data_IF_979166360185
#
_entry.id   IF_979166360185
#
_cell.length_a   1.000
_cell.length_b   1.000
_cell.length_c   1.000
_cell.angle_alpha   90.00
_cell.angle_beta   90.00
_cell.angle_gamma   90.00
#
_symmetry.space_group_name_H-M   'P 1'
#
loop_
_entity.id
_entity.type
_entity.pdbx_description
1 polymer ?
#
# COMPACT_ATOMS: atom_id res chain seq x y z
N UNK A 1 59.50 6.39 12.76
CA UNK A 1 58.65 5.87 13.61
C UNK A 1 57.72 6.60 14.64
N UNK A 2 58.29 7.85 15.11
CA UNK A 2 56.93 8.96 15.69
C UNK A 2 55.64 9.22 14.86
N UNK A 3 56.37 9.34 13.52
CA UNK A 3 54.96 9.93 13.13
C UNK A 3 53.73 9.01 12.78
N UNK A 4 54.14 7.96 12.30
CA UNK A 4 52.96 6.72 12.42
C UNK A 4 52.48 6.69 13.41
N UNK A 5 52.79 6.52 14.38
CA UNK A 5 52.10 6.84 15.65
C UNK A 5 51.24 7.84 16.07
N UNK A 6 51.39 9.10 15.16
CA UNK A 6 50.44 10.17 15.58
C UNK A 6 49.85 10.43 14.66
N UNK A 7 49.85 9.96 13.19
CA UNK A 7 48.93 9.95 11.80
C UNK A 7 48.00 8.60 12.42
N UNK A 8 48.29 7.65 12.56
CA UNK A 8 47.07 6.03 13.20
C UNK A 8 46.11 6.49 13.73
N UNK A 9 46.25 6.91 15.02
CA UNK A 9 45.18 7.41 15.48
C UNK A 9 44.08 8.42 14.76
N UNK A 10 44.82 9.59 14.17
CA UNK A 10 43.63 10.59 13.31
C UNK A 10 43.11 10.09 12.58
N UNK A 11 43.56 9.24 11.88
CA UNK A 11 42.74 8.43 10.68
C UNK A 11 41.82 7.84 11.05
N UNK A 12 42.19 7.31 12.31
CA UNK A 12 41.06 6.14 12.89
C UNK A 12 39.74 7.38 13.29
N UNK A 13 40.15 8.42 13.86
CA UNK A 13 39.34 9.44 14.40
C UNK A 13 38.05 10.09 12.73
N UNK A 14 38.77 9.68 11.90
CA UNK A 14 37.63 10.43 10.31
C UNK A 14 36.84 9.50 10.56
N UNK A 15 35.69 9.55 9.32
CA UNK A 15 34.68 8.70 9.02
C UNK A 15 35.33 8.09 7.87
N UNK A 16 35.51 6.62 7.51
CA UNK A 16 36.00 5.85 6.33
C UNK A 16 35.04 6.03 5.12
N UNK A 17 35.48 5.87 3.80
CA UNK A 17 34.76 6.09 2.64
C UNK A 17 33.70 5.10 2.77
N UNK A 18 33.93 3.84 3.60
CA UNK A 18 33.22 2.47 2.97
C UNK A 18 31.74 3.31 3.58
N UNK A 19 31.50 4.20 4.86
CA UNK A 19 29.80 5.08 4.87
C UNK A 19 29.77 5.72 3.94
N UNK A 20 30.23 6.08 2.88
CA UNK A 20 29.63 7.06 1.45
C UNK A 20 28.96 6.26 0.64
N UNK A 21 28.79 4.84 1.15
CA UNK A 21 28.33 3.84 0.35
C UNK A 21 26.66 3.55 0.87
N UNK A 22 26.82 4.17 2.01
CA UNK A 22 25.06 4.58 2.87
C UNK A 22 24.89 5.65 2.22
N UNK A 23 25.26 6.17 1.92
CA UNK A 23 24.38 7.65 1.02
C UNK A 23 23.72 6.96 -0.36
N UNK A 24 24.58 6.30 -0.59
CA UNK A 24 24.73 5.86 -2.48
C UNK A 24 22.72 5.39 -2.30
N UNK A 25 22.81 4.53 -1.16
CA UNK A 25 21.62 3.86 -0.63
C UNK A 25 20.34 4.62 -0.53
N UNK A 26 20.81 5.81 0.11
CA UNK A 26 19.45 6.21 -0.03
C UNK A 26 19.37 7.05 -1.11
N UNK A 27 19.90 7.85 -2.06
CA UNK A 27 19.63 7.77 -3.41
C UNK A 27 18.99 6.78 -4.27
N UNK A 28 20.25 5.66 -4.06
CA UNK A 28 18.99 4.24 -4.79
C UNK A 28 17.61 4.02 -4.62
N UNK A 29 17.29 4.53 -2.97
CA UNK A 29 16.01 3.91 -2.48
C UNK A 29 15.12 4.79 -2.95
N UNK A 30 15.24 6.25 -3.07
CA UNK A 30 14.72 7.33 -3.61
C UNK A 30 14.32 6.71 -5.42
N UNK A 31 15.39 6.61 -5.70
CA UNK A 31 14.99 5.85 -7.69
C UNK A 31 14.56 4.71 -7.37
N UNK A 32 14.23 3.82 -6.72
CA UNK A 32 13.12 2.83 -6.80
C UNK A 32 12.38 2.76 -6.01
N UNK A 33 11.99 3.87 -5.38
CA UNK A 33 10.58 4.37 -4.80
C UNK A 33 10.05 5.38 -6.30
N UNK A 34 10.58 5.73 -7.03
CA UNK A 34 9.91 6.11 -8.45
C UNK A 34 9.97 7.91 -7.71
N UNK A 35 10.39 8.33 -6.46
CA UNK A 35 10.23 9.71 -6.33
C UNK A 35 11.49 10.53 -6.98
N UNK A 36 11.23 11.41 -7.39
CA UNK A 36 11.48 12.70 -8.11
C UNK A 36 12.56 13.67 -7.33
N UNK A 37 13.89 12.75 -6.68
CA UNK A 37 14.52 14.49 -5.94
C UNK A 37 14.91 15.58 -6.48
N UNK A 38 14.08 16.25 -6.37
CA UNK A 38 14.67 17.71 -7.09
C UNK A 38 16.09 18.08 -6.41
N UNK A 39 16.87 18.92 -7.84
CA UNK A 39 18.18 19.42 -7.88
C UNK A 39 18.64 19.92 -6.33
N UNK A 40 17.59 20.98 -5.59
CA UNK A 40 18.07 21.43 -4.52
C UNK A 40 18.03 20.81 -2.94
N UNK A 41 17.48 19.60 -3.17
CA UNK A 41 16.99 18.57 -2.27
C UNK A 41 18.33 18.07 -2.11
N UNK A 42 18.94 18.02 -3.20
CA UNK A 42 20.66 17.23 -2.62
C UNK A 42 21.40 17.72 -2.01
N UNK A 43 21.76 19.26 -1.96
CA UNK A 43 23.03 20.27 -1.23
C UNK A 43 22.48 19.60 0.47
N UNK A 44 21.12 20.14 0.70
CA UNK A 44 20.76 19.26 2.32
C UNK A 44 21.39 18.47 2.46
N UNK A 45 20.47 17.24 1.65
CA UNK A 45 21.45 16.15 1.86
C UNK A 45 22.79 15.18 2.29
N UNK A 46 23.58 16.35 1.16
CA UNK A 46 24.71 16.52 0.78
C UNK A 46 25.73 16.52 2.37
N UNK A 47 25.18 17.38 2.80
CA UNK A 47 25.34 18.00 4.61
C UNK A 47 25.35 17.31 5.34
N UNK A 48 23.92 16.86 5.30
CA UNK A 48 23.43 15.75 6.19
C UNK A 48 23.97 14.26 6.45
N UNK A 49 24.44 14.43 4.79
CA UNK A 49 24.56 12.85 4.91
C UNK A 49 26.38 13.18 5.08
N UNK A 50 26.96 13.95 4.72
CA UNK A 50 28.39 13.92 5.63
C UNK A 50 28.70 14.17 7.21
N UNK A 51 27.65 14.75 7.78
CA UNK A 51 27.58 14.77 9.32
C UNK A 51 27.11 13.09 9.57
N UNK A 52 26.28 12.20 8.83
CA UNK A 52 25.89 11.11 9.31
C UNK A 52 27.11 10.58 8.86
N UNK A 53 28.24 10.34 8.15
CA UNK A 53 29.51 9.59 8.56
C UNK A 53 29.89 9.08 9.84
N UNK A 54 30.07 10.10 10.59
CA UNK A 54 30.05 9.81 12.47
C UNK A 54 29.44 9.20 12.92
N UNK A 55 27.98 9.23 12.42
CA UNK A 55 26.91 8.41 13.39
C UNK A 55 27.11 6.93 13.07
N UNK A 56 26.17 5.94 13.44
CA UNK A 56 25.94 4.54 13.06
C UNK A 56 24.73 4.73 11.94
N UNK A 57 25.35 3.34 11.10
CA UNK A 57 24.24 3.06 9.80
C UNK A 57 23.08 2.82 10.14
N UNK A 58 22.87 2.47 11.03
CA UNK A 58 21.57 2.11 11.49
C UNK A 58 20.70 3.02 12.33
N UNK A 59 21.28 4.13 12.55
CA UNK A 59 20.71 5.35 12.85
C UNK A 59 20.34 6.55 11.59
N UNK A 60 21.53 6.15 11.12
CA UNK A 60 21.18 7.29 9.64
C UNK A 60 21.06 7.03 8.83
N UNK A 61 20.51 5.62 8.11
CA UNK A 61 19.53 5.43 7.33
C UNK A 61 17.95 5.67 7.37
N UNK A 62 17.55 5.25 8.29
CA UNK A 62 16.57 5.79 8.60
C UNK A 62 16.28 7.24 8.86
N UNK A 63 16.90 7.93 9.49
CA UNK A 63 17.00 9.45 9.23
C UNK A 63 16.71 10.30 7.80
N UNK A 64 17.98 9.26 7.43
CA UNK A 64 18.03 10.16 5.85
C UNK A 64 16.77 9.81 4.70
N UNK A 65 15.88 8.54 5.23
CA UNK A 65 15.05 8.42 4.21
C UNK A 65 13.86 9.44 4.90
N UNK A 66 13.97 9.70 6.07
CA UNK A 66 12.60 10.20 6.84
C UNK A 66 12.84 11.61 6.02
N UNK A 67 14.22 12.29 6.08
CA UNK A 67 14.74 13.88 5.59
C UNK A 67 14.01 13.78 4.26
N UNK A 68 13.97 12.56 3.49
CA UNK A 68 13.28 12.38 2.26
C UNK A 68 12.11 11.93 1.62
N UNK A 69 10.82 11.95 3.23
CA UNK A 69 9.64 11.50 3.04
C UNK A 69 9.87 10.01 2.22
N UNK A 70 10.90 9.41 2.81
CA UNK A 70 10.78 7.62 1.61
C UNK A 70 10.48 6.55 2.71
N UNK A 71 9.30 5.64 2.38
CA UNK A 71 9.19 4.53 3.27
C UNK A 71 10.04 4.22 4.46
N UNK A 72 9.80 3.70 5.36
CA UNK A 72 10.75 3.18 6.65
C UNK A 72 10.67 1.74 5.93
N UNK A 73 10.31 0.89 5.37
CA UNK A 73 10.55 -0.03 4.68
C UNK A 73 11.68 -0.56 3.92
N UNK A 74 12.19 0.63 3.34
CA UNK A 74 13.45 1.06 2.60
C UNK A 74 14.60 0.13 3.33
N UNK A 75 14.22 0.51 4.99
CA UNK A 75 15.82 0.22 5.63
C UNK A 75 15.45 -1.40 5.79
N UNK A 76 14.57 -2.05 5.62
CA UNK A 76 14.74 -3.53 6.09
C UNK A 76 15.41 -3.97 4.15
N UNK A 77 15.16 -3.54 2.92
CA UNK A 77 15.85 -3.59 1.78
C UNK A 77 17.37 -3.55 2.26
N UNK A 78 17.59 -2.75 2.99
CA UNK A 78 18.97 -1.85 3.20
C UNK A 78 19.56 -2.85 3.97
N UNK A 79 19.03 -3.44 4.75
CA UNK A 79 19.37 -4.56 5.58
C UNK A 79 19.90 -5.37 5.12
N UNK A 80 18.76 -5.79 4.18
CA UNK A 80 19.26 -7.60 2.85
C UNK A 80 20.06 -7.25 2.03
N UNK A 81 20.70 -5.86 1.62
CA UNK A 81 21.52 -5.91 0.81
C UNK A 81 22.93 -5.69 1.61
N UNK A 82 23.05 -4.95 2.65
CA UNK A 82 24.42 -4.56 3.65
C UNK A 82 24.61 -6.04 4.11
N UNK A 83 24.38 -7.30 3.63
CA UNK A 83 24.76 -8.73 4.14
C UNK A 83 26.11 -8.93 2.61
N UNK A 84 25.74 -8.22 1.68
CA UNK A 84 26.58 -8.34 0.34
C UNK A 84 27.25 -7.00 -0.03
N UNK A 85 26.98 -6.13 0.63
CA UNK A 85 27.96 -4.52 0.53
C UNK A 85 28.99 -4.02 1.44
N UNK A 86 28.36 -4.94 2.71
CA UNK A 86 29.27 -4.72 3.99
C UNK A 86 30.69 -5.33 3.37
N UNK A 87 31.12 -6.41 2.62
CA UNK A 87 32.36 -6.97 2.32
C UNK A 87 33.19 -5.36 1.33
N UNK A 88 32.72 -4.84 0.59
CA UNK A 88 32.88 -4.10 -0.09
C UNK A 88 33.31 -2.35 0.67
N UNK A 89 32.23 -2.47 1.81
CA UNK A 89 32.68 -1.39 2.32
C UNK A 89 33.42 -1.40 3.80
N UNK A 90 33.85 -2.70 3.96
CA UNK A 90 34.84 -3.12 4.70
C UNK A 90 36.47 -2.56 3.95
N UNK A 91 36.62 -3.43 2.54
CA UNK A 91 37.81 -3.43 1.83
C UNK A 91 38.10 -1.86 1.65
N UNK A 92 36.86 -0.92 0.97
CA UNK A 92 37.19 0.38 0.78
C UNK A 92 37.52 1.36 2.20
N UNK A 93 36.76 1.15 3.63
CA UNK A 93 37.77 1.24 4.61
C UNK A 93 38.76 1.07 5.11
N UNK A 94 39.16 -0.21 4.27
CA UNK A 94 40.65 -0.53 4.81
C UNK A 94 41.42 0.08 4.17
N UNK A 95 41.14 0.48 2.95
CA UNK A 95 41.81 0.97 1.47
C UNK A 95 41.81 2.56 2.10
N UNK A 96 41.07 2.87 2.52
CA UNK A 96 41.17 4.44 3.07
C UNK A 96 42.12 4.43 3.85
N UNK A 97 42.10 4.15 5.09
CA UNK A 97 42.76 4.46 6.09
C UNK A 97 44.41 3.63 5.50
N UNK A 98 44.46 2.74 4.80
CA UNK A 98 45.93 2.30 4.52
C UNK A 98 46.52 3.91 3.11
N UNK A 99 46.27 4.08 2.42
CA UNK A 99 46.30 5.14 1.44
C UNK A 99 46.32 6.45 2.69
N UNK A 100 45.62 6.56 3.75
CA UNK A 100 45.91 8.11 4.54
C UNK A 100 47.30 8.12 5.40
N UNK A 101 46.92 6.54 5.65
CA UNK A 101 47.80 6.20 6.81
C UNK A 101 49.87 6.22 6.47
N UNK A 102 49.76 5.33 5.35
CA UNK A 102 50.78 5.35 4.66
C UNK A 102 51.05 6.31 3.76
N UNK A 103 50.32 6.81 3.32
CA UNK A 103 50.82 7.87 2.09
C UNK A 103 51.07 9.52 2.96
N UNK A 104 50.12 9.66 4.32
CA UNK A 104 50.34 10.83 5.07
C UNK A 104 52.08 10.82 5.59
N UNK A 105 52.27 9.30 5.96
CA UNK A 105 53.98 9.15 6.83
C UNK A 105 54.74 8.90 5.65
N UNK A 106 54.29 9.03 4.49
CA UNK A 106 55.43 8.82 3.37
C UNK A 106 55.86 10.33 3.48
N UNK A 107 54.45 10.97 3.05
CA UNK A 107 54.91 12.78 2.91
C UNK A 107 54.93 13.19 3.73
N UNK A 108 54.75 12.95 5.26
CA UNK A 108 55.76 13.73 6.49
C UNK A 108 57.60 13.18 6.59
N UNK A 109 57.50 12.05 6.54
CA UNK A 109 58.89 11.68 6.23
C UNK A 109 60.00 12.14 4.78
N UNK A 110 59.22 12.69 3.90
CA UNK A 110 59.86 13.60 2.70
C UNK A 110 59.91 12.23 1.54
N UNK A 111 59.48 10.47 1.97
CA UNK A 111 59.76 10.06 0.58
C UNK A 111 59.00 10.03 -0.16
N UNK A 112 57.69 10.56 -0.03
CA UNK A 112 56.82 10.85 -1.30
C UNK A 112 56.70 12.59 -1.13
N UNK A 113 56.34 13.30 -2.70
CA UNK A 113 56.41 14.26 -2.90
C UNK A 113 55.28 14.62 -3.66
N UNK A 114 54.28 15.48 -2.92
CA UNK A 114 52.91 15.80 -3.98
C UNK A 114 53.38 16.38 -5.29
N UNK A 115 53.04 16.32 -6.18
CA UNK A 115 53.46 17.14 -7.76
C UNK A 115 51.61 17.61 -7.67
N UNK A 116 51.62 18.26 -8.34
CA UNK A 116 50.14 19.51 -8.39
C UNK A 116 50.05 19.13 -9.69
N UNK A 117 50.97 19.03 -10.85
CA UNK A 117 50.23 18.34 -12.33
C UNK A 117 49.35 17.21 -12.16
N UNK A 118 50.03 15.82 -11.41
CA UNK A 118 49.42 14.80 -11.09
C UNK A 118 48.20 14.59 -10.34
N UNK A 119 48.25 15.74 -9.27
CA UNK A 119 47.01 16.16 -8.49
C UNK A 119 45.78 16.38 -9.35
N UNK A 120 46.07 17.26 -10.32
CA UNK A 120 44.96 18.23 -11.10
C UNK A 120 44.63 17.10 -12.33
N UNK A 121 45.39 16.07 -12.44
CA UNK A 121 45.35 15.27 -13.44
C UNK A 121 44.73 14.32 -13.57
N UNK A 122 44.69 13.48 -11.84
CA UNK A 122 44.06 12.17 -11.41
C UNK A 122 42.53 13.43 -10.76
N UNK A 123 42.40 14.26 -10.26
CA UNK A 123 41.85 15.14 -9.18
C UNK A 123 40.04 15.15 -11.11
N UNK A 124 40.91 15.86 -11.94
CA UNK A 124 40.17 15.91 -13.39
C UNK A 124 39.81 13.88 -13.94
N UNK A 125 40.37 13.15 -13.92
CA UNK A 125 40.24 12.02 -14.03
C UNK A 125 38.94 11.28 -13.53
N UNK A 126 39.23 11.21 -12.16
CA UNK A 126 38.02 10.99 -11.45
C UNK A 126 37.06 11.04 -11.23
N UNK A 127 36.28 11.96 -11.57
CA UNK A 127 34.71 12.11 -11.92
C UNK A 127 34.53 11.80 -13.19
N UNK A 128 35.28 11.62 -14.56
CA UNK A 128 35.31 11.38 -15.42
C UNK A 128 35.39 9.82 -15.70
N UNK A 129 35.95 8.67 -14.81
CA UNK A 129 35.58 7.38 -15.01
C UNK A 129 35.15 7.20 -14.17
N UNK A 130 34.93 7.86 -13.00
CA UNK A 130 33.05 7.99 -12.13
C UNK A 130 32.03 7.74 -12.90
N UNK A 131 31.41 9.12 -13.43
CA UNK A 131 31.01 9.36 -14.41
C UNK A 131 30.27 7.92 -15.84
N UNK A 132 31.74 7.90 -16.46
CA UNK A 132 31.38 6.62 -17.08
C UNK A 132 31.04 5.20 -16.69
N UNK A 133 31.44 4.91 -15.45
CA UNK A 133 31.24 3.65 -14.60
C UNK A 133 29.35 3.66 -14.36
N UNK A 134 29.08 4.90 -13.76
CA UNK A 134 27.65 5.06 -13.51
C UNK A 134 26.73 5.23 -14.87
N UNK A 135 27.16 5.70 -15.88
CA UNK A 135 26.75 5.83 -17.25
C UNK A 135 26.16 4.00 -17.84
N UNK A 136 27.54 2.98 -17.53
CA UNK A 136 27.50 2.35 -18.13
C UNK A 136 26.49 1.31 -16.98
N UNK A 137 26.53 1.68 -15.63
CA UNK A 137 25.64 0.91 -14.64
C UNK A 137 24.63 1.33 -14.93
N UNK A 138 23.99 2.12 -14.76
CA UNK A 138 22.78 2.63 -15.70
C UNK A 138 22.22 2.17 -16.39
N UNK A 139 23.15 2.38 -17.75
CA UNK A 139 22.79 1.71 -18.99
C UNK A 139 22.14 0.16 -18.71
N UNK A 140 23.32 -0.79 -18.28
CA UNK A 140 23.15 -1.99 -17.92
C UNK A 140 22.17 -2.62 -16.98
N UNK A 141 21.85 -1.54 -15.78
CA UNK A 141 20.32 -1.73 -14.85
C UNK A 141 19.47 -1.55 -15.59
N UNK A 142 18.93 -0.50 -16.72
CA UNK A 142 18.19 -0.32 -17.16
C UNK A 142 17.66 -1.22 -18.51
N UNK A 143 18.52 -2.52 -18.69
CA UNK A 143 18.70 -3.14 -19.62
C UNK A 143 18.36 -4.88 -19.10
N UNK A 144 18.67 -5.13 -17.82
CA UNK A 144 18.32 -6.04 -16.66
C UNK A 144 16.90 -6.19 -16.08
N UNK A 145 16.91 -4.84 -15.17
CA UNK A 145 16.04 -4.10 -14.16
C UNK A 145 14.98 -4.12 -14.64
N UNK A 146 13.76 -4.42 -14.54
CA UNK A 146 12.24 -3.49 -14.89
C UNK A 146 11.84 -2.71 -14.07
N UNK A 147 12.33 -1.32 -13.72
CA UNK A 147 11.83 -0.64 -12.99
C UNK A 147 10.25 -0.05 -12.73
N UNK A 148 9.44 -0.20 -14.01
CA UNK A 148 8.34 -0.55 -13.89
C UNK A 148 7.93 -0.67 -12.40
N UNK A 149 7.03 0.18 -11.73
CA UNK A 149 6.42 0.15 -10.32
C UNK A 149 4.80 0.01 -11.32
N UNK A 150 4.59 -1.26 -11.36
CA UNK A 150 3.40 -1.46 -11.84
C UNK A 150 2.05 -2.27 -10.84
N UNK A 151 2.34 -1.82 -9.52
CA UNK A 151 1.62 -2.16 -8.59
C UNK A 151 0.17 -1.31 -8.54
N UNK A 152 0.62 -0.29 -8.49
CA UNK A 152 -0.85 0.93 -9.14
C UNK A 152 -1.83 -0.13 -10.65
N UNK A 153 -0.56 -0.43 -11.47
CA UNK A 153 -1.39 -1.46 -12.46
C UNK A 153 -1.84 -2.65 -12.03
N UNK A 154 -1.27 -3.18 -11.05
CA UNK A 154 -2.27 -4.49 -10.58
C UNK A 154 -2.90 -4.18 -10.12
N UNK A 155 -3.18 -3.66 -9.32
CA UNK A 155 -4.85 -3.34 -8.47
C UNK A 155 -5.71 -2.73 -9.47
N UNK A 156 -5.30 -1.87 -9.98
CA UNK A 156 -5.88 -1.20 -11.58
C UNK A 156 -6.50 -1.64 -12.02
N UNK A 157 -5.72 -3.51 -12.72
CA UNK A 157 -6.43 -4.01 -13.68
C UNK A 157 -6.47 -5.40 -12.91
N UNK A 158 -6.75 -5.74 -11.34
CA UNK A 158 -7.42 -7.00 -10.92
C UNK A 158 -8.82 -6.81 -11.43
N UNK A 159 -9.04 -7.85 -12.13
CA UNK A 159 -10.18 -8.65 -13.05
C UNK A 159 -10.61 -9.85 -12.08
N UNK A 160 -12.08 -10.15 -12.53
CA UNK A 160 -12.49 -11.18 -11.95
C UNK A 160 -11.61 -12.42 -11.72
N UNK A 161 -11.44 -12.83 -10.19
CA UNK A 161 -10.74 -14.53 -10.59
C UNK A 161 -11.19 -15.24 -11.03
N UNK A 162 -12.44 -14.94 -11.43
CA UNK A 162 -13.23 -16.96 -11.98
C UNK A 162 -13.86 -16.05 -12.88
N UNK A 163 -14.35 -16.94 -14.03
CA UNK A 163 -15.13 -16.58 -15.67
C UNK A 163 -16.26 -17.12 -15.35
N UNK A 164 -17.07 -15.94 -14.34
CA UNK A 164 -18.66 -16.49 -14.29
C UNK A 164 -19.45 -16.28 -15.99
N UNK A 165 -20.46 -17.19 -16.38
CA UNK A 165 -21.34 -17.27 -17.49
C UNK A 165 -21.69 -15.28 -17.72
N UNK A 166 -21.55 -14.79 -18.99
CA UNK A 166 -22.01 -13.72 -19.14
C UNK A 166 -22.78 -13.37 -19.21
N UNK A 167 -24.23 -14.54 -19.03
CA UNK A 167 -26.03 -14.65 -18.63
C UNK A 167 -26.05 -13.96 -17.37
N UNK A 168 -25.41 -14.33 -16.27
CA UNK A 168 -25.49 -14.33 -14.98
C UNK A 168 -25.30 -12.39 -14.80
N UNK A 169 -24.19 -11.91 -15.18
CA UNK A 169 -23.44 -10.18 -15.35
C UNK A 169 -24.15 -9.46 -16.06
N UNK A 170 -24.91 -9.87 -16.80
CA UNK A 170 -25.50 -8.95 -17.95
C UNK A 170 -26.97 -8.07 -17.58
N UNK A 171 -26.95 -8.22 -16.13
CA UNK A 171 -28.92 -7.63 -15.98
C UNK A 171 -28.29 -6.21 -15.29
N UNK A 172 -28.87 -5.42 -16.10
CA UNK A 172 -28.62 -3.54 -15.97
C UNK A 172 -29.54 -3.39 -14.82
N UNK A 173 -28.86 -2.79 -13.50
CA UNK A 173 -29.99 -2.36 -12.28
C UNK A 173 -30.83 -1.45 -13.27
N UNK A 174 -30.81 -0.68 -13.74
CA UNK A 174 -32.11 0.29 -13.96
C UNK A 174 -32.97 0.03 -14.79
N UNK A 175 -32.87 -1.44 -15.73
CA UNK A 175 -33.97 -2.39 -15.81
C UNK A 175 -34.75 -2.77 -15.44
N UNK A 176 -34.56 -2.92 -13.75
CA UNK A 176 -35.58 -3.53 -12.53
C UNK A 176 -36.84 -2.50 -12.52
N UNK A 177 -37.69 -3.83 -12.18
CA UNK A 177 -39.12 -3.25 -12.12
C UNK A 177 -39.40 -2.50 -10.70
N UNK A 178 -39.76 -1.69 -10.35
CA UNK A 178 -40.01 -1.38 -9.03
C UNK A 178 -39.99 -1.81 -8.32
N UNK A 179 -39.66 -1.70 -7.10
CA UNK A 179 -39.35 -2.32 -6.09
C UNK A 179 -40.92 -2.32 -5.21
N UNK A 180 -41.46 -3.37 -4.70
CA UNK A 180 -42.53 -3.12 -4.01
C UNK A 180 -42.32 -3.74 -2.85
N UNK A 181 -41.39 -4.11 -1.97
CA UNK A 181 -41.29 -4.59 -0.82
C UNK A 181 -40.12 -5.38 -0.90
N UNK A 182 -39.37 -6.16 0.35
CA UNK A 182 -38.84 -7.04 0.68
C UNK A 182 -38.70 -8.00 -0.08
N UNK A 183 -38.37 -9.05 -0.87
CA UNK A 183 -38.24 -10.70 -1.23
C UNK A 183 -37.56 -11.83 -0.41
N UNK A 184 -38.61 -12.70 -0.18
CA UNK A 184 -38.05 -13.99 0.10
C UNK A 184 -37.54 -15.25 -0.76
N UNK A 185 -36.18 -15.92 -0.51
CA UNK A 185 -35.76 -16.85 -1.69
C UNK A 185 -36.87 -16.95 -2.65
N UNK A 186 -38.01 -17.51 -1.93
CA UNK A 186 -38.71 -18.40 -3.50
C UNK A 186 -39.00 -17.06 -4.59
N UNK A 187 -39.61 -15.92 -3.60
CA UNK A 187 -39.80 -14.88 -5.37
C UNK A 187 -38.67 -14.33 -5.82
N UNK A 188 -37.30 -14.68 -5.17
CA UNK A 188 -36.26 -14.55 -6.10
C UNK A 188 -35.97 -15.15 -6.69
N UNK A 189 -35.91 -16.86 -6.74
CA UNK A 189 -35.89 -17.97 -7.43
C UNK A 189 -37.06 -17.37 -8.96
N UNK A 190 -38.40 -17.64 -8.69
CA UNK A 190 -39.82 -17.06 -9.52
C UNK A 190 -39.40 -15.57 -10.45
N UNK A 191 -38.32 -15.06 -9.93
CA UNK A 191 -37.80 -14.23 -10.55
C UNK A 191 -36.75 -14.03 -11.96
N UNK A 192 -36.08 -14.73 -10.97
CA UNK A 192 -35.09 -15.32 -11.94
C UNK A 192 -33.87 -14.15 -11.48
N UNK A 193 -34.27 -13.27 -10.87
CA UNK A 193 -33.15 -12.16 -10.73
C UNK A 193 -32.64 -11.92 -9.20
N UNK A 194 -31.68 -12.10 -8.92
CA UNK A 194 -30.70 -11.19 -7.36
C UNK A 194 -30.29 -9.90 -7.28
N UNK A 195 -31.02 -9.65 -6.47
CA UNK A 195 -30.54 -8.09 -6.80
C UNK A 195 -29.62 -7.80 -5.51
N UNK A 196 -28.49 -7.64 -5.66
CA UNK A 196 -27.77 -6.95 -4.85
C UNK A 196 -27.02 -5.85 -4.69
N UNK A 197 -27.44 -5.59 -3.61
CA UNK A 197 -26.85 -4.09 -3.00
C UNK A 197 -25.39 -3.80 -2.93
N UNK A 198 -24.58 -2.53 -3.86
CA UNK A 198 -23.44 -2.56 -3.26
C UNK A 198 -22.98 -1.03 -3.10
N UNK A 199 -21.80 -1.17 -2.19
CA UNK A 199 -20.80 0.12 -2.62
C UNK A 199 -20.30 0.48 -3.34
N UNK A 200 -20.22 1.35 -4.69
CA UNK A 200 -19.00 1.60 -5.49
C UNK A 200 -17.84 1.81 -5.05
N UNK A 201 -17.49 2.45 -4.07
CA UNK A 201 -15.87 3.24 -3.62
C UNK A 201 -15.45 1.88 -2.00
N UNK A 202 -15.66 1.02 -2.23
CA UNK A 202 -15.42 0.05 -1.30
C UNK A 202 -14.43 -1.06 -1.33
N UNK A 203 -12.97 -0.56 -1.78
CA UNK A 203 -11.71 -1.48 -1.89
C UNK A 203 -11.51 -2.10 -0.99
N UNK A 204 -10.99 -3.00 -0.81
CA UNK A 204 -11.37 -4.48 -2.11
C UNK A 204 -12.60 -5.42 -2.40
N UNK A 205 -13.95 -5.07 -1.89
CA UNK A 205 -14.77 -5.07 -1.47
C UNK A 205 -15.76 -5.43 -2.60
N UNK A 206 -16.10 -3.87 -3.38
CA UNK A 206 -16.70 -3.05 -4.36
C UNK A 206 -16.33 -2.25 -4.94
N UNK A 207 -15.79 -2.60 -6.28
CA UNK A 207 -15.19 -1.00 -6.77
C UNK A 207 -15.10 -1.44 -8.64
N UNK A 208 -14.55 -0.18 -8.71
CA UNK A 208 -15.06 -0.11 -10.37
C UNK A 208 -12.98 -0.07 -10.76
N UNK A 209 -12.62 -1.50 -11.67
CA UNK A 209 -11.85 -1.25 -11.60
C UNK A 209 -11.17 -0.36 -13.26
N UNK A 210 -9.78 -0.12 -13.80
CA UNK A 210 -9.90 0.47 -15.04
C UNK A 210 -10.32 0.26 -16.23
N UNK A 211 -11.12 -0.88 -16.01
CA UNK A 211 -12.20 -1.65 -17.15
C UNK A 211 -13.43 -0.53 -17.06
N UNK A 212 -13.85 -0.15 -16.37
CA UNK A 212 -15.14 -0.09 -16.19
C UNK A 212 -15.96 -0.84 -15.49
N UNK A 213 -15.35 -2.14 -15.34
CA UNK A 213 -15.76 -3.20 -15.01
C UNK A 213 -16.18 -3.20 -13.08
N UNK A 214 -17.69 -3.24 -12.27
CA UNK A 214 -17.05 -3.79 -11.16
C UNK A 214 -16.63 -5.20 -10.68
N UNK A 215 -15.74 -5.37 -9.96
CA UNK A 215 -14.93 -6.16 -9.32
C UNK A 215 -14.84 -6.00 -7.65
N UNK A 216 -14.10 -7.05 -7.10
CA UNK A 216 -13.64 -6.86 -5.85
C UNK A 216 -14.64 -8.23 -5.13
N UNK A 217 -13.89 -8.69 -3.78
CA UNK A 217 -14.15 -9.85 -2.90
C UNK A 217 -15.71 -10.50 -3.23
N UNK A 218 -16.49 -9.25 -2.17
CA UNK A 218 -17.82 -9.48 -2.21
C UNK A 218 -19.03 -9.75 -3.40
N UNK A 219 -18.15 -8.61 -4.77
CA UNK A 219 -19.06 -8.87 -6.34
C UNK A 219 -18.65 -10.50 -6.52
N UNK A 220 -17.40 -10.65 -6.15
CA UNK A 220 -17.37 -12.58 -6.87
C UNK A 220 -17.48 -13.78 -6.27
N UNK A 221 -18.13 -13.34 -4.89
CA UNK A 221 -18.92 -14.04 -3.56
C UNK A 221 -20.32 -14.27 -4.64
N UNK A 222 -20.43 -12.97 -4.70
CA UNK A 222 -22.35 -12.80 -5.18
C UNK A 222 -22.48 -13.14 -6.26
N UNK A 223 -21.71 -12.96 -7.62
CA UNK A 223 -21.86 -13.98 -8.86
C UNK A 223 -21.94 -15.06 -8.53
N UNK A 224 -20.99 -15.88 -7.83
CA UNK A 224 -21.48 -17.53 -7.31
C UNK A 224 -22.41 -17.38 -6.70
N UNK A 225 -23.28 -17.15 -5.98
CA UNK A 225 -24.14 -17.40 -5.10
C UNK A 225 -25.22 -17.46 -6.35
N UNK A 226 -25.51 -16.44 -7.38
CA UNK A 226 -26.58 -16.39 -8.34
C UNK A 226 -26.08 -17.42 -9.04
N UNK A 227 -25.07 -17.70 -9.79
CA UNK A 227 -24.59 -18.93 -10.54
C UNK A 227 -25.37 -20.24 -9.86
N UNK A 228 -24.82 -20.47 -8.49
CA UNK A 228 -25.55 -21.78 -7.82
C UNK A 228 -26.46 -21.66 -7.76
N UNK A 229 -27.84 -20.69 -7.84
CA UNK A 229 -29.32 -20.21 -7.58
C UNK A 229 -29.73 -20.57 -9.00
N UNK A 230 -28.88 -20.82 -9.87
CA UNK A 230 -29.50 -20.62 -11.78
C UNK A 230 -30.12 -19.20 -11.49
N UNK A 231 -29.75 -18.23 -11.27
CA UNK A 231 -30.20 -16.47 -11.78
C UNK A 231 -29.17 -15.98 -12.19
N UNK A 232 -30.40 -14.67 -12.52
CA UNK A 232 -29.13 -13.41 -13.09
C UNK A 232 -29.30 -13.13 -11.54
N UNK A 233 -28.02 -12.06 -12.18
CA UNK A 233 -27.53 -10.84 -10.78
C UNK A 233 -27.57 -9.69 -11.49
N UNK A 234 -28.41 -8.47 -10.56
CA UNK A 234 -28.12 -7.04 -10.69
C UNK A 234 -27.90 -6.38 -9.75
N UNK A 235 -26.65 -5.72 -10.00
CA UNK A 235 -25.67 -5.25 -8.83
C UNK A 235 -26.74 -3.35 -8.89
N UNK A 236 -26.97 -3.44 -7.90
CA UNK A 236 -27.58 -1.96 -7.31
C UNK A 236 -26.90 -0.94 -6.21
N UNK A 237 -26.32 0.23 -6.78
CA UNK A 237 -25.63 0.84 -6.15
C UNK A 237 -26.51 1.33 -5.01
N UNK A 238 -25.46 1.60 -3.50
CA UNK A 238 -26.06 2.60 -2.26
C UNK A 238 -25.01 3.15 -1.94
N UNK A 239 -25.14 4.01 -0.97
CA UNK A 239 -24.50 5.15 -0.12
C UNK A 239 -24.58 4.47 1.18
N UNK A 240 -23.57 4.56 2.46
CA UNK A 240 -23.58 4.37 3.51
C UNK A 240 -24.88 4.79 4.30
N UNK A 241 -24.99 6.13 3.80
CA UNK A 241 -26.34 6.99 4.33
C UNK A 241 -27.47 6.10 4.03
N UNK A 242 -27.87 5.39 3.13
CA UNK A 242 -29.04 4.98 2.47
C UNK A 242 -29.12 3.45 2.41
N UNK A 243 -28.45 2.75 3.03
CA UNK A 243 -28.54 1.02 2.81
C UNK A 243 -29.69 0.68 3.47
N UNK A 244 -29.58 1.21 5.12
CA UNK A 244 -30.35 0.40 5.83
C UNK A 244 -31.60 0.73 5.26
N UNK A 245 -32.05 1.74 4.52
CA UNK A 245 -33.55 2.08 4.26
C UNK A 245 -33.54 1.54 3.34
N UNK A 246 -32.76 1.32 2.03
CA UNK A 246 -33.28 0.89 1.26
C UNK A 246 -33.49 -0.09 1.11
N UNK A 247 -32.37 -1.45 1.71
CA UNK A 247 -32.91 -2.54 2.16
C UNK A 247 -34.12 -3.01 2.80
N UNK A 248 -34.57 -2.32 3.51
CA UNK A 248 -36.20 -2.61 3.99
C UNK A 248 -37.44 -2.44 2.81
N UNK A 249 -36.91 -1.60 2.11
CA UNK A 249 -37.84 -1.02 0.93
C UNK A 249 -38.02 -2.04 -0.10
N UNK A 250 -36.77 -3.16 -0.79
CA UNK A 250 -36.76 -4.09 -1.02
C UNK A 250 -36.01 -3.56 -2.64
N UNK A 251 -35.17 -2.47 -2.70
CA UNK A 251 -34.71 -2.35 -3.25
C UNK A 251 -33.79 -3.22 -4.07
N UNK A 252 -33.48 -3.93 -3.17
CA UNK A 252 -32.43 -5.06 -3.34
C UNK A 252 -32.56 -5.76 -2.05
N UNK A 253 -32.54 -7.28 -2.57
CA UNK A 253 -32.36 -8.34 -1.61
C UNK A 253 -31.45 -8.05 -0.42
N UNK A 254 -29.89 -8.44 -1.06
CA UNK A 254 -28.47 -8.62 -0.21
C UNK A 254 -27.92 -6.91 -0.59
N UNK A 255 -27.09 -6.38 1.17
CA UNK A 255 -26.45 -5.84 0.75
C UNK A 255 -24.76 -6.43 1.08
N UNK A 256 -24.04 -5.97 0.18
CA UNK A 256 -22.61 -6.61 0.66
C UNK A 256 -21.84 -5.30 0.90
N UNK A 257 -20.36 -4.96 0.52
CA UNK A 257 -19.29 -3.88 0.59
C UNK A 257 -18.59 -3.98 1.90
N UNK A 258 -18.55 -5.29 2.46
CA UNK A 258 -17.72 -5.14 4.17
C UNK A 258 -18.15 -4.60 4.65
N UNK A 259 -19.79 -4.77 4.54
CA UNK A 259 -20.83 -3.71 6.19
C UNK A 259 -20.60 -4.59 7.48
N UNK A 260 -19.63 -3.47 7.84
CA UNK A 260 -19.72 -3.99 9.60
C UNK A 260 -21.04 -3.86 10.08
N UNK A 261 -21.51 -5.56 11.07
CA UNK A 261 -22.26 -5.49 12.27
C UNK A 261 -22.05 -4.90 13.39
N UNK A 262 -22.98 -3.96 13.70
CA UNK A 262 -22.87 -3.42 15.13
C UNK A 262 -24.09 -3.56 15.68
N UNK A 263 -24.57 -3.45 17.16
CA UNK A 263 -25.43 -3.71 17.73
C UNK A 263 -26.90 -2.66 17.47
N UNK A 264 -26.19 -1.33 16.94
CA UNK A 264 -27.21 -0.91 16.59
C UNK A 264 -28.00 -0.77 15.22
N UNK A 265 -27.19 -1.40 13.87
CA UNK A 265 -27.44 -2.17 12.70
C UNK A 265 -28.50 -3.49 12.62
N UNK A 266 -28.00 -3.94 13.69
CA UNK A 266 -29.05 -5.59 13.82
C UNK A 266 -30.67 -5.06 14.14
N UNK A 267 -30.64 -3.85 15.54
CA UNK A 267 -32.08 -3.33 15.10
C UNK A 267 -32.89 -3.19 13.86
N UNK A 268 -32.31 -2.34 12.99
CA UNK A 268 -33.10 -2.21 11.81
C UNK A 268 -32.68 -3.43 10.73
N UNK A 269 -32.21 -4.05 10.79
CA UNK A 269 -31.67 -5.00 9.30
C UNK A 269 -31.13 -6.31 9.81
N UNK A 270 -31.56 -7.54 9.11
CA UNK A 270 -30.93 -8.73 9.48
C UNK A 270 -29.24 -9.37 9.28
N UNK A 271 -28.45 -9.53 9.92
CA UNK A 271 -26.88 -9.83 9.13
C UNK A 271 -26.81 -11.70 9.23
N UNK A 272 -26.28 -11.71 8.07
CA UNK A 272 -25.40 -12.92 8.15
C UNK A 272 -24.66 -12.97 9.34
N UNK A 273 -24.43 -14.90 9.88
CA UNK A 273 -23.01 -14.73 9.92
C UNK A 273 -21.65 -13.64 9.50
N UNK A 274 -20.85 -13.36 9.93
CA UNK A 274 -19.90 -12.73 9.48
C UNK A 274 -18.89 -13.46 8.40
N UNK A 275 -18.79 -12.53 7.65
CA UNK A 275 -18.04 -13.04 5.85
C UNK A 275 -16.73 -13.31 6.35
N UNK A 276 -16.03 -11.88 6.76
CA UNK A 276 -14.88 -11.97 7.40
C UNK A 276 -14.96 -11.24 8.31
N UNK A 277 -13.93 -11.18 9.42
CA UNK A 277 -13.53 -10.76 10.44
C UNK A 277 -12.07 -9.71 10.13
N UNK A 278 -12.92 -8.42 9.98
CA UNK A 278 -11.96 -7.06 9.11
C UNK A 278 -11.29 -6.53 10.55
N UNK A 279 -10.13 -5.75 10.51
CA UNK A 279 -9.70 -5.27 11.58
C UNK A 279 -8.98 -3.72 11.43
N UNK A 280 -9.38 -3.18 12.50
CA UNK A 280 -9.12 -1.72 12.52
C UNK A 280 -7.84 -1.70 12.69
N UNK A 281 -7.85 -0.21 11.88
CA UNK A 281 -6.16 0.80 11.72
C UNK A 281 -6.56 1.91 11.26
N UNK A 282 -5.17 2.65 11.35
CA UNK A 282 -5.52 3.99 10.57
C UNK A 282 -4.28 3.53 9.34
N UNK A 283 -4.99 4.96 8.60
CA UNK A 283 -3.58 5.22 7.52
C UNK A 283 -2.95 6.79 8.02
N UNK A 284 -1.91 6.71 7.80
CA UNK A 284 -0.96 7.98 7.99
C UNK A 284 -0.14 7.52 6.59
N UNK A 285 0.37 9.37 6.98
CA UNK A 285 1.69 9.49 5.86
C UNK A 285 2.97 8.50 6.62
N UNK A 286 3.86 7.90 5.72
CA UNK A 286 4.98 7.10 6.36
C UNK A 286 5.62 7.55 7.37
N UNK A 287 6.44 8.52 6.64
CA UNK A 287 6.66 9.59 7.25
C UNK A 287 6.72 10.30 8.63
N UNK A 288 5.01 10.17 9.27
CA UNK A 288 4.57 10.49 10.52
C UNK A 288 4.36 9.44 11.51
N UNK A 289 4.43 7.95 10.61
CA UNK A 289 4.29 7.07 10.87
C UNK A 289 4.44 6.79 12.91
N UNK A 290 6.05 7.30 13.31
CA UNK A 290 6.65 7.25 14.11
C UNK A 290 5.80 8.06 15.15
N UNK A 291 5.12 9.39 14.85
CA UNK A 291 3.71 10.16 15.48
C UNK A 291 3.16 8.97 16.67
N UNK A 292 2.23 8.37 16.15
CA UNK A 292 1.70 7.57 16.37
C UNK A 292 1.44 6.36 17.33
N UNK A 293 3.22 6.28 17.56
CA UNK A 293 3.82 4.87 17.88
C UNK A 293 3.05 4.17 19.91
N UNK A 294 3.04 5.54 19.80
CA UNK A 294 2.75 5.61 21.62
C UNK A 294 1.23 6.14 22.09
N UNK A 295 0.59 5.72 22.71
CA UNK A 295 -0.53 6.35 23.93
C UNK A 295 -0.29 7.69 24.19
N UNK A 296 1.26 7.67 24.79
CA UNK A 296 1.45 8.88 25.31
C UNK A 296 2.00 10.21 24.46
N UNK A 297 2.46 9.64 23.21
CA UNK A 297 2.66 10.58 22.05
C UNK A 297 1.28 11.07 21.91
N UNK A 298 0.55 10.21 21.27
CA UNK A 298 -1.32 10.59 20.97
C UNK A 298 -1.82 11.74 21.87
N UNK A 299 -1.58 11.43 23.04
CA UNK A 299 -2.00 12.46 24.00
C UNK A 299 -1.10 14.15 23.93
N UNK A 300 -0.31 13.63 24.03
CA UNK A 300 1.03 15.12 23.82
C UNK A 300 0.78 15.67 22.71
N UNK A 301 0.34 15.01 21.44
CA UNK A 301 0.08 15.56 20.40
C UNK A 301 -0.80 16.64 20.26
N UNK A 302 -0.66 17.81 19.32
CA UNK A 302 -2.25 18.70 19.03
C UNK A 302 -3.39 18.29 18.91
N UNK A 303 -4.34 18.70 18.29
CA UNK A 303 -5.42 18.33 18.01
C UNK A 303 -5.13 17.01 16.60
N UNK A 304 -5.53 16.06 16.09
CA UNK A 304 -5.19 14.84 15.29
C UNK A 304 -6.42 14.97 14.23
N UNK A 305 -6.98 15.28 13.21
CA UNK A 305 -7.97 14.54 12.51
C UNK A 305 -7.84 13.88 12.09
N UNK A 306 -8.61 12.87 11.96
CA UNK A 306 -8.91 11.51 11.34
C UNK A 306 -9.98 11.50 10.48
N UNK A 307 -9.70 11.45 9.33
CA UNK A 307 -11.20 11.34 8.21
C UNK A 307 -11.40 9.18 8.38
N UNK A 308 -12.87 9.33 7.92
CA UNK A 308 -13.67 8.16 8.30
C UNK A 308 -14.56 8.22 7.19
N UNK A 309 -14.40 6.90 6.01
CA UNK A 309 -15.71 6.58 5.47
C UNK A 309 -16.78 5.95 6.14
N UNK A 310 -17.69 7.02 6.64
CA UNK A 310 -18.67 6.22 7.47
C UNK A 310 -18.64 5.95 9.14
N UNK A 311 -19.36 5.29 9.58
CA UNK A 311 -19.05 5.22 11.09
C UNK A 311 -18.84 4.15 11.77
N UNK A 312 -17.53 4.06 12.33
CA UNK A 312 -16.83 2.82 12.75
C UNK A 312 -17.66 2.62 13.85
N UNK A 313 -17.74 1.52 14.43
CA UNK A 313 -18.42 1.56 15.80
C UNK A 313 -17.42 2.14 16.92
N UNK A 314 -16.08 1.45 16.60
CA UNK A 314 -14.78 2.29 17.92
C UNK A 314 -14.71 3.59 17.98
N UNK A 315 -15.32 4.50 16.80
CA UNK A 315 -14.87 5.64 17.32
C UNK A 315 -15.30 6.84 18.56
N UNK A 316 -16.76 6.52 19.05
CA UNK A 316 -16.95 6.74 20.66
C UNK A 316 -15.69 6.46 21.65
N UNK A 317 -15.16 5.21 21.16
CA UNK A 317 -14.05 4.97 22.25
C UNK A 317 -12.85 5.30 22.19
N UNK A 318 -12.38 5.67 20.72
CA UNK A 318 -11.16 6.55 20.57
C UNK A 318 -11.73 7.91 21.01
N UNK A 319 -12.30 8.67 20.79
CA UNK A 319 -13.02 10.00 21.01
C UNK A 319 -12.80 10.07 22.88
N UNK A 320 -13.61 8.73 23.57
CA UNK A 320 -12.93 8.98 24.96
C UNK A 320 -11.56 8.72 25.72
N UNK A 321 -10.97 8.25 24.54
CA UNK A 321 -9.99 7.38 25.11
C UNK A 321 -8.61 9.01 24.95
N UNK A 322 -8.94 9.36 23.61
CA UNK A 322 -7.86 10.37 23.30
C UNK A 322 -9.23 12.07 22.64
N UNK A 323 -9.07 12.52 23.72
CA UNK A 323 -9.86 13.75 23.48
C UNK A 323 -9.60 15.05 22.56
N UNK A 324 -8.34 15.08 21.82
CA UNK A 324 -7.52 15.67 20.99
C UNK A 324 -8.07 14.92 19.47
N UNK A 325 -8.69 13.68 19.83
CA UNK A 325 -8.75 13.35 18.12
C UNK A 325 -10.11 13.79 17.29
N UNK A 326 -10.20 14.63 16.48
CA UNK A 326 -11.40 15.19 15.56
C UNK A 326 -11.28 14.10 14.34
N UNK A 327 -12.95 13.54 14.72
CA UNK A 327 -13.01 12.32 13.25
C UNK A 327 -14.06 13.22 12.33
N UNK A 328 -13.55 13.21 11.06
CA UNK A 328 -14.73 13.42 10.28
C UNK A 328 -14.96 12.52 9.22
N UNK A 329 -16.11 12.60 8.97
CA UNK A 329 -16.81 12.00 7.79
C UNK A 329 -16.59 12.06 6.41
N UNK A 330 -15.58 11.49 5.78
CA UNK A 330 -15.58 12.13 4.15
C UNK A 330 -16.18 10.55 3.26
N UNK A 331 -16.41 11.25 1.82
CA UNK A 331 -17.18 10.72 0.77
C UNK A 331 -16.34 9.48 0.19
N UNK A 332 -15.14 9.26 0.40
CA UNK A 332 -14.93 8.00 -0.20
C UNK A 332 -13.14 8.40 0.26
N UNK A 333 -13.17 7.19 0.87
CA UNK A 333 -11.16 6.76 1.36
C UNK A 333 -9.61 7.87 0.19
N UNK A 334 -10.41 7.55 -1.13
CA UNK A 334 -9.51 8.11 -2.34
C UNK A 334 -9.86 9.96 -1.82
N UNK A 335 -10.42 10.39 -1.54
CA UNK A 335 -10.66 11.81 -0.56
C UNK A 335 -9.20 12.19 -0.23
N UNK A 336 -8.79 11.39 1.32
CA UNK A 336 -7.76 11.14 2.31
C UNK A 336 -6.33 11.05 1.57
N UNK A 337 -6.43 10.40 0.87
CA UNK A 337 -5.20 10.16 -0.54
C UNK A 337 -4.47 11.50 -1.10
N UNK A 338 -5.78 11.91 -1.74
CA UNK A 338 -5.97 12.84 -3.00
C UNK A 338 -5.76 14.39 -2.33
N UNK A 339 -5.94 14.37 -0.67
CA UNK A 339 -5.53 15.62 -0.12
C UNK A 339 -4.51 15.75 0.37
N UNK A 340 -3.50 14.35 0.50
CA UNK A 340 -2.29 14.57 -0.09
C UNK A 340 -1.33 15.33 1.73
N UNK A 341 -2.41 14.97 3.05
CA UNK A 341 -2.14 15.38 4.49
C UNK A 341 -2.33 17.04 4.93
N UNK A 342 -3.45 17.90 4.05
CA UNK A 342 -3.23 18.77 3.76
C UNK A 342 -4.54 19.32 4.80
N UNK A 343 -5.12 18.42 5.29
CA UNK A 343 -6.45 18.41 6.31
C UNK A 343 -6.83 17.47 7.32
N UNK A 344 -6.28 15.99 6.74
CA UNK A 344 -6.54 14.76 7.70
C UNK A 344 -5.05 14.63 8.25
N UNK A 345 -4.40 14.40 9.12
CA UNK A 345 -3.61 13.27 10.07
C UNK A 345 -3.35 11.78 9.57
N UNK A 346 -4.49 11.30 9.64
CA UNK A 346 -5.06 9.76 9.15
C UNK A 346 -6.22 9.73 8.61
N UNK A 347 -6.19 8.47 8.46
CA UNK A 347 -7.43 7.48 8.12
C UNK A 347 -8.45 6.68 8.70
N UNK A 348 -9.36 6.62 9.46
CA UNK A 348 -9.46 5.05 10.25
C UNK A 348 -10.17 4.26 8.64
N UNK A 349 -9.74 3.14 8.69
CA UNK A 349 -10.27 2.23 7.92
C UNK A 349 -9.95 1.08 8.52
N UNK A 350 -10.25 -0.13 7.66
CA UNK A 350 -10.02 -1.81 8.16
C UNK A 350 -8.49 -1.61 7.75
N UNK A 351 -7.60 -2.42 8.43
CA UNK A 351 -6.49 -2.77 8.01
C UNK A 351 -6.19 -3.74 6.29
N UNK A 352 -7.46 -4.26 6.03
CA UNK A 352 -7.37 -4.87 5.06
C UNK A 352 -7.46 -4.30 3.77
N UNK A 353 -8.18 -2.94 3.86
CA UNK A 353 -8.60 -2.35 2.67
C UNK A 353 -7.44 -1.25 2.79
N UNK A 354 -7.09 -0.48 4.25
CA UNK A 354 -5.43 -0.17 4.43
C UNK A 354 -4.76 -0.73 3.68
N UNK A 355 -4.18 -1.39 3.67
CA UNK A 355 -3.14 -2.54 2.77
C UNK A 355 -3.13 -2.32 1.35
N UNK A 356 -4.75 -2.88 1.14
CA UNK A 356 -4.90 -2.21 -0.23
C UNK A 356 -4.72 -0.68 -0.92
N UNK A 357 -5.10 -0.33 -0.25
CA UNK A 357 -4.85 1.12 -0.40
C UNK A 357 -3.35 1.93 -0.32
N UNK A 358 -2.50 1.20 0.42
CA UNK A 358 -0.62 1.89 0.80
C UNK A 358 -0.22 1.07 -0.38
N UNK A 359 -0.92 -0.14 -1.09
CA UNK A 359 -0.08 -0.51 -2.36
C UNK A 359 -0.69 0.47 -3.99
N UNK A 360 -1.55 1.76 -3.62
CA UNK A 360 -1.96 3.00 -4.72
C UNK A 360 -0.88 3.77 -4.01
N UNK A 361 -0.64 3.83 -3.14
CA UNK A 361 -0.44 5.65 -2.50
C UNK A 361 1.14 5.04 -1.59
N UNK A 362 1.94 4.44 -1.89
CA UNK A 362 3.32 4.11 -1.36
C UNK A 362 4.08 4.86 -0.28
N UNK A 363 3.45 6.29 0.11
CA UNK A 363 3.92 6.78 0.53
C UNK A 363 3.52 7.11 2.07
N UNK A 364 2.06 6.29 1.98
CA UNK A 364 1.54 5.96 2.99
C UNK A 364 1.52 4.66 3.51
N UNK A 365 1.69 4.29 5.07
CA UNK A 365 1.25 2.91 5.86
C UNK A 365 0.37 2.86 6.86
N UNK A 366 -0.31 1.59 7.25
CA UNK A 366 -1.08 1.53 8.08
C UNK A 366 -0.40 1.04 9.52
N UNK A 367 -1.13 1.99 10.40
CA UNK A 367 -0.73 1.61 12.05
C UNK A 367 -1.51 0.42 12.58
N UNK A 368 -1.32 -0.25 13.02
CA UNK A 368 -2.32 -1.41 13.78
C UNK A 368 -1.33 -2.17 15.07
N UNK A 369 -1.78 -1.60 16.49
CA UNK A 369 -1.11 -2.97 17.45
C UNK A 369 -1.26 -4.29 17.40
N UNK A 370 0.27 -4.62 16.79
CA UNK A 370 0.17 -6.63 16.24
C UNK A 370 -0.41 -6.86 18.00
N UNK A 371 -0.15 -6.54 19.30
CA UNK A 371 -0.25 -6.97 20.52
C UNK A 371 -2.08 -7.13 20.77
N UNK A 372 -2.34 -6.26 20.50
CA UNK A 372 -4.26 -6.25 20.61
C UNK A 372 -4.84 -5.44 19.45
N UNK A 373 -4.66 -6.07 18.22
CA UNK A 373 -5.35 -5.92 16.70
C UNK A 373 -7.06 -6.30 16.95
N UNK A 374 -8.03 -5.26 17.61
CA UNK A 374 -9.08 -5.46 17.77
C UNK A 374 -10.26 -5.74 15.93
N UNK A 375 -10.46 -6.73 16.05
CA UNK A 375 -11.38 -6.97 14.77
C UNK A 375 -12.65 -6.79 15.04
N UNK A 376 -13.71 -6.51 14.04
CA UNK A 376 -14.78 -6.36 13.90
C UNK A 376 -15.48 -7.22 12.87
N UNK A 377 -17.10 -7.86 12.85
CA UNK A 377 -17.37 -8.63 11.79
C UNK A 377 -17.98 -8.02 10.75
N UNK A 378 -17.75 -8.11 9.81
CA UNK A 378 -18.18 -8.06 8.25
C UNK A 378 -19.23 -8.73 7.86
N UNK A 379 -20.52 -8.33 7.63
CA UNK A 379 -21.34 -9.46 7.55
C UNK A 379 -22.37 -9.23 6.45
N UNK A 380 -23.26 -9.73 5.34
CA UNK A 380 -24.58 -9.29 4.30
C UNK A 380 -25.56 -9.11 4.86
N UNK A 381 -26.29 -7.46 4.97
CA UNK A 381 -27.42 -7.61 5.23
C UNK A 381 -28.31 -8.32 4.27
N UNK A 382 -29.25 -8.39 5.09
CA UNK A 382 -31.05 -8.66 4.79
C UNK A 382 -32.07 -8.03 4.65
N UNK A 383 -33.30 -7.61 4.47
CA UNK A 383 -34.41 -6.54 5.19
C UNK A 383 -34.60 -7.61 5.95
N UNK A 384 -35.30 -6.65 7.41
CA UNK A 384 -35.49 -6.75 8.85
C UNK A 384 -36.17 -8.14 9.40
N UNK A 385 -37.60 -8.48 8.13
CA UNK A 385 -37.84 -9.86 8.37
C UNK A 385 -37.68 -10.60 7.93
N UNK A 386 -36.63 -11.01 7.14
CA UNK A 386 -36.61 -11.62 5.64
C UNK A 386 -35.64 -12.99 6.66
N UNK A 387 -35.71 -13.73 7.69
CA UNK A 387 -35.01 -14.83 7.92
C UNK A 387 -34.67 -16.02 7.18
N UNK A 388 -35.88 -16.05 6.60
CA UNK A 388 -35.51 -17.36 5.44
C UNK A 388 -34.01 -16.98 4.08
N UNK A 389 -33.78 -16.15 3.96
CA UNK A 389 -33.02 -15.90 3.01
C UNK A 389 -31.80 -15.38 4.01
N UNK A 390 -32.01 -15.08 5.24
CA UNK A 390 -30.69 -14.72 6.04
C UNK A 390 -29.98 -16.32 6.74
N UNK A 391 -31.36 -17.00 6.73
CA UNK A 391 -30.57 -18.46 7.13
C UNK A 391 -30.11 -19.41 6.41
N UNK A 392 -31.01 -19.25 4.47
CA UNK A 392 -30.39 -19.72 2.99
C UNK A 392 -28.80 -19.52 3.55
N UNK A 393 -28.54 -17.75 3.43
CA UNK A 393 -27.27 -17.22 3.06
C UNK A 393 -26.30 -17.97 4.25
N UNK A 394 -26.83 -17.87 5.89
CA UNK A 394 -25.54 -18.63 6.35
C UNK A 394 -25.09 -19.65 6.11
N UNK A 395 -26.18 -20.68 5.66
CA UNK A 395 -25.77 -22.28 5.45
C UNK A 395 -25.09 -22.08 4.19
N UNK A 396 -25.32 -21.36 2.88
CA UNK A 396 -24.10 -21.08 2.09
C UNK A 396 -23.07 -20.34 2.42
N UNK A 397 -22.78 -19.62 3.13
CA UNK A 397 -21.60 -18.77 3.79
C UNK A 397 -20.73 -19.82 4.01
N UNK A 398 -21.44 -20.80 5.00
CA UNK A 398 -20.87 -21.70 5.96
C UNK A 398 -19.52 -23.11 4.73
N UNK A 399 -20.30 -23.36 4.21
CA UNK A 399 -20.66 -23.86 2.72
C UNK A 399 -18.93 -23.43 2.20
N UNK A 400 -19.44 -22.39 1.80
CA UNK A 400 -17.79 -21.79 0.68
C UNK A 400 -16.86 -21.39 1.71
N UNK A 401 -17.25 -21.14 3.01
CA UNK A 401 -15.73 -20.76 3.96
C UNK A 401 -15.17 -22.41 3.51
N UNK A 402 -15.98 -23.57 4.58
CA UNK A 402 -15.38 -24.90 4.49
C UNK A 402 -14.99 -25.51 3.18
N UNK A 403 -15.28 -24.94 2.41
CA UNK A 403 -14.27 -25.18 0.90
C UNK A 403 -13.68 -24.58 0.27
N UNK A 404 -13.30 -23.92 0.92
CA UNK A 404 -12.09 -22.92 1.08
C UNK A 404 -11.88 -21.87 -0.05
N UNK A 405 -12.93 -21.51 -0.17
CA UNK A 405 -13.62 -20.75 -1.98
C UNK A 405 -13.36 -19.34 -0.69
N UNK A 406 -14.10 -18.78 0.26
CA UNK A 406 -13.87 -17.45 0.71
C UNK A 406 -12.51 -17.39 1.49
N UNK A 407 -11.04 -18.08 1.65
CA UNK A 407 -9.98 -17.95 1.60
C UNK A 407 -9.16 -17.69 0.27
N UNK A 408 -9.73 -18.30 -0.86
CA UNK A 408 -8.69 -18.10 -2.03
C UNK A 408 -9.45 -16.82 -2.17
N UNK A 409 -11.21 -15.82 -2.30
CA UNK A 409 -11.22 -14.57 -2.61
C UNK A 409 -10.50 -13.92 -1.78
N UNK A 410 -9.89 -14.03 -0.52
CA UNK A 410 -9.64 -13.14 0.48
C UNK A 410 -8.05 -13.37 0.24
N UNK A 411 -7.13 -14.13 -0.44
CA UNK A 411 -5.60 -14.12 -0.94
C UNK A 411 -5.91 -13.21 -1.90
N UNK A 412 -6.35 -13.47 -2.92
CA UNK A 412 -6.69 -12.74 -4.19
C UNK A 412 -6.67 -11.17 -4.17
N UNK A 413 -7.83 -11.10 -3.42
CA UNK A 413 -8.21 -9.45 -3.28
C UNK A 413 -8.14 -8.78 -1.70
N UNK A 414 -7.67 -9.21 -1.41
CA UNK A 414 -6.54 -8.47 0.41
C UNK A 414 -5.84 -8.67 0.23
N UNK A 415 -4.71 -10.13 0.03
CA UNK A 415 -3.56 -10.11 0.34
C UNK A 415 -2.67 -9.67 -1.59
N UNK A 416 -3.48 -9.99 -2.41
CA UNK A 416 -2.65 -9.70 -3.74
C UNK A 416 -2.21 -10.62 -4.71
N UNK A 417 -2.40 -12.12 -3.51
CA UNK A 417 -1.69 -13.17 -4.00
C UNK A 417 -1.95 -13.49 -5.61
N UNK A 418 -1.07 -13.90 -6.07
CA UNK A 418 -1.48 -14.77 -7.45
C UNK A 418 -1.92 -13.18 -8.59
N UNK A 419 -2.16 -11.67 -8.03
CA UNK A 419 -2.53 -11.02 -9.22
C UNK A 419 -1.41 -10.66 -9.65
N UNK A 420 -1.66 -11.04 -11.08
CA UNK A 420 -0.57 -10.86 -12.39
C UNK A 420 -1.46 -9.82 -13.10
N UNK A 421 -0.75 -8.66 -13.44
CA UNK A 421 -1.21 -7.85 -14.29
C UNK A 421 -1.48 -8.39 -15.85
N UNK A 422 -2.49 -8.68 -16.28
CA UNK A 422 -3.15 -8.96 -17.33
C UNK A 422 -2.50 -8.14 -18.83
N UNK A 423 -1.17 -7.92 -18.64
CA UNK A 423 -0.68 -7.35 -20.54
C UNK A 423 -1.17 -7.80 -21.51
N UNK A 424 -1.76 -7.10 -21.92
CA UNK A 424 -2.49 -7.45 -23.38
C UNK A 424 -1.52 -8.13 -24.17
N UNK A 425 -2.07 -9.12 -24.75
CA UNK A 425 -1.51 -10.10 -25.81
C UNK A 425 -0.74 -9.83 -26.65
N UNK A 426 0.80 -9.41 -26.62
CA UNK A 426 1.56 -9.27 -28.01
C UNK A 426 0.68 -9.51 -29.19
N UNK A 427 0.26 -8.52 -30.31
CA UNK A 427 -0.33 -8.88 -31.38
C UNK A 427 1.02 -7.92 -32.56
N UNK A 428 0.76 -8.89 -33.82
CA UNK A 428 1.09 -8.30 -35.13
C UNK A 428 0.44 -7.10 -35.67
N UNK A 429 -0.96 -7.37 -35.27
CA UNK A 429 -2.26 -6.45 -36.00
C UNK A 429 -2.33 -5.31 -34.90
N UNK A 430 -1.89 -5.46 -34.14
CA UNK A 430 -2.52 -4.48 -33.09
C UNK A 430 -0.82 -3.79 -32.87
N UNK A 431 0.11 -3.86 -32.65
CA UNK A 431 1.55 -3.74 -31.72
C UNK A 431 2.01 -3.31 -32.94
N UNK A 432 2.43 -3.72 -34.06
CA UNK A 432 3.30 -3.70 -35.81
C UNK A 432 2.34 -3.28 -36.46
N UNK A 433 1.14 -3.56 -36.70
CA UNK A 433 0.51 -3.65 -38.30
C UNK A 433 -0.42 -1.97 -37.71
N UNK A 434 -1.02 -1.83 -36.28
CA UNK A 434 -1.76 -0.29 -36.27
C UNK A 434 -2.92 -0.46 -36.65
N UNK A 435 -3.84 -1.90 -37.29
CA UNK A 435 -5.08 -2.12 -37.87
C UNK A 435 -6.09 -2.22 -37.11
N UNK A 436 -5.62 -2.25 -35.63
CA UNK A 436 -7.44 -2.23 -34.54
C UNK A 436 -6.45 -1.54 -33.65
N UNK A 437 -7.53 -0.12 -33.02
CA UNK A 437 -7.39 0.27 -32.31
C UNK A 437 -7.14 -0.68 -30.47
N UNK A 438 -5.95 0.05 -29.75
CA UNK A 438 -5.89 -0.69 -28.30
C UNK A 438 -7.33 -0.85 -27.81
N UNK A 439 -8.03 -2.30 -27.21
CA UNK A 439 -9.26 -1.96 -26.64
C UNK A 439 -8.81 -1.30 -25.53
N UNK A 440 -9.88 0.26 -24.94
CA UNK A 440 -9.81 0.31 -23.93
C UNK A 440 -9.87 0.19 -22.51
#
# INVERSE_FOLDING_TARGET
>A
DDYANIIIPVVFSFPNLGKLLTIVFVLFAAWFSGEDIDFLTYVPMSINGLISLFGSVYLTIPMLLDSLELSSDLFQLYMVSSLFTSRFTSLLAAMNIFILAVGGTAMLVGIAKVSMARLIMYSALTPVVFGVSLLASSWLLSSIVNTEYNMDEVVAQMSAAEKVPDQVTAFRWDELAQATGPRDLEAIRESGILRVGYNPIQVPFSFYNAQDQLVGFDVELMKKLAAEMEVKIAFVPYTFGNVLSAINKGQFDIAISGLQMTTKRIEFVGFTTPVLNLHYSFVVKDHRADEFKTDKMLRQAGTIKIASVGSYSIIPQLEEKFPNFEFEMIQSDRLFFEDDGKTWDGLMISLEAGKTWTILYPEYTTLYNREEIKSFPASYAVARDNASLQTFLNSWLEIQKSSGYVDTLYNYWILGENAKPQTARWSVIKDVLHWVEADK
#
